data_IF_837368385848
#
_entry.id   IF_837368385848
#
_cell.length_a   1.000
_cell.length_b   1.000
_cell.length_c   1.000
_cell.angle_alpha   90.00
_cell.angle_beta   90.00
_cell.angle_gamma   90.00
#
_symmetry.space_group_name_H-M   'P 1'
#
loop_
_entity.id
_entity.type
_entity.pdbx_description
1 polymer ?
#
# COMPACT_ATOMS: atom_id res chain seq x y z
N UNK A 1 -56.95 -21.82 -10.62
CA UNK A 1 -57.74 -20.53 -9.83
C UNK A 1 -57.09 -19.87 -11.00
N UNK A 2 -57.72 -19.28 -11.74
CA UNK A 2 -57.16 -18.12 -12.29
C UNK A 2 -57.22 -16.37 -11.26
N UNK A 3 -55.61 -16.15 -11.73
CA UNK A 3 -55.67 -14.88 -11.18
C UNK A 3 -56.21 -13.83 -11.57
N UNK A 4 -57.45 -13.16 -11.31
CA UNK A 4 -57.87 -12.02 -11.59
C UNK A 4 -57.22 -10.83 -11.38
N UNK A 5 -55.88 -10.05 -12.45
CA UNK A 5 -55.53 -9.03 -12.23
C UNK A 5 -57.16 -8.04 -12.29
N UNK A 6 -57.24 -7.57 -11.02
CA UNK A 6 -58.31 -6.67 -10.73
C UNK A 6 -57.52 -5.32 -11.48
N UNK A 7 -58.15 -4.42 -12.26
CA UNK A 7 -57.62 -3.51 -13.19
C UNK A 7 -56.93 -2.25 -12.18
N UNK A 8 -55.87 -1.95 -12.15
CA UNK A 8 -55.41 -1.09 -11.17
C UNK A 8 -56.28 0.52 -11.58
N UNK A 9 -56.76 1.21 -10.42
CA UNK A 9 -57.54 2.13 -10.46
C UNK A 9 -56.15 3.69 -10.67
N UNK A 10 -56.79 4.71 -11.95
CA UNK A 10 -55.82 5.32 -12.40
C UNK A 10 -55.00 6.19 -11.31
N UNK A 11 -55.96 5.82 -10.50
CA UNK A 11 -55.08 6.70 -8.83
C UNK A 11 -53.95 6.27 -8.38
N UNK A 12 -54.34 4.51 -7.77
CA UNK A 12 -53.41 3.40 -7.73
C UNK A 12 -52.22 3.85 -8.50
N UNK A 13 -51.98 3.91 -9.92
CA UNK A 13 -51.09 4.31 -11.07
C UNK A 13 -50.51 5.71 -10.86
N UNK A 14 -50.85 6.78 -10.06
CA UNK A 14 -50.13 7.73 -9.99
C UNK A 14 -49.69 7.43 -8.42
N UNK A 15 -50.58 6.98 -7.34
CA UNK A 15 -49.91 7.02 -6.41
C UNK A 15 -48.63 6.13 -6.32
N UNK A 16 -48.58 5.01 -7.03
CA UNK A 16 -46.95 4.09 -7.35
C UNK A 16 -46.32 4.70 -8.11
N UNK A 17 -46.60 5.81 -9.28
CA UNK A 17 -45.60 6.55 -9.76
C UNK A 17 -44.71 7.66 -8.86
N UNK A 18 -45.81 8.28 -7.67
CA UNK A 18 -45.08 9.27 -7.12
C UNK A 18 -44.43 8.33 -6.33
N UNK A 19 -44.36 7.49 -5.26
CA UNK A 19 -43.66 6.28 -4.62
C UNK A 19 -42.11 6.17 -5.04
N UNK A 20 -42.55 5.44 -6.32
CA UNK A 20 -41.21 5.06 -7.27
C UNK A 20 -40.32 6.54 -7.23
N UNK A 21 -40.85 7.79 -7.73
CA UNK A 21 -40.20 8.92 -8.28
C UNK A 21 -39.29 9.35 -6.83
N UNK A 22 -40.31 9.01 -5.64
CA UNK A 22 -39.36 9.34 -4.39
C UNK A 22 -38.52 8.58 -3.95
N UNK A 23 -38.75 7.42 -4.29
CA UNK A 23 -37.39 5.95 -4.43
C UNK A 23 -36.80 6.71 -5.00
N UNK A 24 -36.69 6.66 -6.67
CA UNK A 24 -35.38 7.12 -7.09
C UNK A 24 -34.81 8.37 -6.72
N UNK A 25 -35.06 9.76 -6.24
CA UNK A 25 -34.98 10.32 -5.60
C UNK A 25 -33.98 10.21 -4.45
N UNK A 26 -34.34 9.33 -3.51
CA UNK A 26 -33.46 8.97 -2.08
C UNK A 26 -32.18 8.26 -2.62
N UNK A 27 -32.82 7.54 -3.44
CA UNK A 27 -31.42 6.43 -4.10
C UNK A 27 -30.34 7.52 -4.40
N UNK A 28 -31.00 8.72 -5.91
CA UNK A 28 -29.86 9.16 -6.18
C UNK A 28 -29.00 10.25 -5.47
N UNK A 29 -29.94 10.50 -4.11
CA UNK A 29 -29.37 10.94 -3.00
C UNK A 29 -28.02 10.39 -2.02
N UNK A 30 -28.69 9.11 -1.82
CA UNK A 30 -27.17 8.58 -1.34
C UNK A 30 -26.19 7.98 -2.09
N UNK A 31 -26.54 8.06 -3.48
CA UNK A 31 -25.56 7.49 -4.44
C UNK A 31 -24.19 8.80 -4.24
N UNK A 32 -25.23 10.02 -4.10
CA UNK A 32 -24.04 11.24 -4.35
C UNK A 32 -23.52 11.21 -2.78
N UNK A 33 -23.81 10.89 -1.57
CA UNK A 33 -23.50 10.75 -0.25
C UNK A 33 -22.03 9.74 -0.16
N UNK A 34 -22.47 8.28 -0.75
CA UNK A 34 -21.26 7.66 -0.68
C UNK A 34 -20.14 8.04 -1.58
N UNK A 35 -20.87 8.40 -2.79
CA UNK A 35 -19.66 8.84 -3.91
C UNK A 35 -18.74 9.91 -2.92
N UNK A 36 -19.35 11.00 -2.40
CA UNK A 36 -18.98 11.94 -1.16
C UNK A 36 -17.59 10.96 -0.57
N UNK A 37 -18.20 10.22 0.61
CA UNK A 37 -17.77 9.60 1.40
C UNK A 37 -16.42 8.79 1.06
N UNK A 38 -16.68 8.35 -0.11
CA UNK A 38 -15.35 7.34 -0.54
C UNK A 38 -14.43 8.43 -1.12
N UNK A 39 -14.56 9.38 -2.03
CA UNK A 39 -13.38 10.12 -2.11
C UNK A 39 -12.65 10.94 -0.85
N UNK A 40 -13.39 11.70 0.23
CA UNK A 40 -12.65 11.72 1.58
C UNK A 40 -12.17 10.79 1.62
N UNK A 41 -12.45 9.62 2.56
CA UNK A 41 -11.94 8.07 2.41
C UNK A 41 -10.47 8.09 1.52
N UNK A 42 -10.56 8.26 -0.11
CA UNK A 42 -9.41 7.96 -0.65
C UNK A 42 -8.62 9.03 -0.29
N UNK A 43 -8.53 10.53 0.10
CA UNK A 43 -7.64 11.34 0.04
C UNK A 43 -6.96 11.09 1.77
N UNK A 44 -8.31 10.75 2.48
CA UNK A 44 -7.36 10.48 4.01
C UNK A 44 -6.34 8.76 3.88
N UNK A 45 -6.78 8.51 3.27
CA UNK A 45 -5.74 6.95 2.68
C UNK A 45 -4.49 7.58 1.81
N UNK A 46 -4.61 8.42 1.49
CA UNK A 46 -3.47 8.70 0.54
C UNK A 46 -2.52 9.61 1.29
N UNK A 47 -3.14 10.54 2.13
CA UNK A 47 -2.33 11.52 3.81
C UNK A 47 -1.96 10.45 4.62
N UNK A 48 -2.54 9.51 4.45
CA UNK A 48 -1.82 8.40 5.66
C UNK A 48 -0.66 7.61 5.28
N UNK A 49 -0.69 7.77 3.55
CA UNK A 49 -0.07 6.51 3.42
C UNK A 49 1.44 7.29 2.91
N UNK A 50 1.09 9.05 2.93
CA UNK A 50 2.49 9.68 2.39
C UNK A 50 3.02 10.25 4.03
N UNK A 51 2.13 10.23 5.14
CA UNK A 51 2.51 10.74 6.75
C UNK A 51 3.45 9.49 7.14
N UNK A 52 2.90 8.05 6.66
CA UNK A 52 3.83 6.83 7.22
C UNK A 52 5.15 7.12 6.46
N UNK A 53 5.21 6.85 5.02
CA UNK A 53 6.33 6.99 4.91
C UNK A 53 7.41 8.06 4.92
N UNK A 54 7.19 9.23 5.28
CA UNK A 54 7.44 10.53 5.83
C UNK A 54 8.32 10.68 7.15
N UNK A 55 7.07 9.67 8.29
CA UNK A 55 8.05 8.98 9.72
C UNK A 55 8.44 8.20 9.50
N UNK A 56 8.59 6.77 8.62
CA UNK A 56 9.67 6.49 8.31
C UNK A 56 11.05 6.57 7.71
N UNK A 57 11.26 7.32 6.70
CA UNK A 57 12.08 8.34 6.56
C UNK A 57 12.98 8.84 7.52
N UNK A 58 11.95 10.01 8.30
CA UNK A 58 13.27 10.05 10.06
C UNK A 58 13.52 9.47 10.81
N UNK A 59 12.50 8.56 11.29
CA UNK A 59 12.66 7.48 12.03
C UNK A 59 14.32 6.54 11.72
N UNK A 60 14.53 6.51 10.44
CA UNK A 60 15.93 5.47 9.87
C UNK A 60 16.97 6.76 9.75
N UNK A 61 16.99 7.68 9.89
CA UNK A 61 17.93 8.92 10.05
C UNK A 61 18.26 8.67 11.31
N UNK A 62 17.47 7.97 12.59
CA UNK A 62 18.00 7.79 13.72
C UNK A 62 18.34 6.38 14.38
N UNK A 63 18.17 5.54 13.46
CA UNK A 63 18.92 3.88 13.26
C UNK A 63 19.72 4.03 13.56
N UNK A 64 20.63 3.17 14.63
CA UNK A 64 21.80 2.81 14.78
C UNK A 64 22.45 2.20 14.39
N UNK A 65 22.07 1.57 12.85
CA UNK A 65 22.95 1.09 11.80
C UNK A 65 23.34 2.18 10.96
N UNK A 66 23.06 3.40 11.08
CA UNK A 66 23.50 4.66 10.12
C UNK A 66 24.91 4.90 10.94
N UNK A 67 24.90 4.63 12.26
CA UNK A 67 25.99 5.30 13.28
C UNK A 67 27.37 4.12 13.31
N UNK A 68 26.70 2.87 12.92
CA UNK A 68 27.90 1.77 13.02
C UNK A 68 29.15 2.95 12.03
N UNK A 69 30.31 1.96 13.19
CA UNK A 69 31.38 2.36 12.25
C UNK A 69 31.56 1.36 10.87
N UNK A 70 32.24 1.47 9.89
CA UNK A 70 32.43 1.23 9.02
C UNK A 70 32.74 -0.66 8.94
N UNK A 71 34.04 -0.72 10.11
CA UNK A 71 34.31 -2.04 10.63
C UNK A 71 33.15 -3.10 10.98
N UNK A 72 32.27 -2.37 11.48
CA UNK A 72 31.09 -3.55 12.11
C UNK A 72 30.05 -3.13 11.05
N UNK A 73 30.00 -2.78 9.98
CA UNK A 73 29.18 -2.99 8.77
C UNK A 73 29.93 -3.91 7.92
N UNK A 74 30.71 -4.26 7.81
CA UNK A 74 31.59 -5.06 6.91
C UNK A 74 31.42 -5.99 7.70
N UNK A 75 31.51 -6.44 8.88
CA UNK A 75 31.58 -7.78 9.67
C UNK A 75 30.04 -8.06 9.65
N UNK A 76 28.80 -7.25 10.05
CA UNK A 76 27.89 -7.52 9.71
C UNK A 76 27.21 -8.53 8.03
N UNK A 77 27.99 -7.33 7.20
CA UNK A 77 27.88 -8.27 6.10
C UNK A 77 28.37 -9.49 5.51
N UNK A 78 29.66 -9.33 6.24
CA UNK A 78 30.57 -11.44 6.19
C UNK A 78 29.41 -12.14 6.68
N UNK A 79 28.83 -12.14 7.90
CA UNK A 79 27.72 -12.68 7.86
C UNK A 79 26.52 -12.72 7.25
N UNK A 80 26.12 -11.77 6.43
CA UNK A 80 25.23 -11.79 5.67
C UNK A 80 25.19 -12.36 4.43
N UNK A 81 26.55 -12.45 3.88
CA UNK A 81 26.55 -13.29 2.23
C UNK A 81 27.30 -14.08 2.26
N UNK A 82 26.67 -15.27 1.74
CA UNK A 82 27.03 -16.96 2.17
C UNK A 82 28.73 -16.89 1.76
N UNK A 83 29.64 -17.22 2.36
CA UNK A 83 30.75 -17.48 1.99
C UNK A 83 30.83 -18.97 1.22
N UNK A 84 29.55 -19.43 1.31
CA UNK A 84 30.10 -21.09 0.29
C UNK A 84 30.09 -21.30 -1.26
N UNK A 85 31.50 -21.26 -1.37
CA UNK A 85 31.66 -21.50 -2.97
C UNK A 85 30.90 -22.28 -3.42
N UNK A 86 30.09 -23.55 -2.74
CA UNK A 86 28.99 -24.24 -3.83
C UNK A 86 28.11 -23.70 -4.38
N UNK A 87 27.58 -22.60 -3.82
CA UNK A 87 26.14 -21.49 -4.32
C UNK A 87 26.55 -20.34 -4.56
N UNK A 88 27.74 -20.19 -4.91
CA UNK A 88 27.81 -18.85 -5.55
C UNK A 88 27.10 -17.91 -6.19
N UNK A 89 25.98 -18.52 -7.32
CA UNK A 89 25.91 -18.54 -8.45
C UNK A 89 24.18 -18.02 -8.53
N UNK A 90 23.45 -18.11 -7.01
CA UNK A 90 22.14 -16.88 -7.21
C UNK A 90 21.79 -16.18 -5.40
N UNK A 91 22.55 -16.72 -4.93
CA UNK A 91 22.10 -16.48 -3.29
C UNK A 91 23.10 -15.21 -2.80
N UNK A 92 24.23 -15.20 -3.34
CA UNK A 92 25.28 -14.70 -2.27
C UNK A 92 25.31 -12.95 -3.17
N UNK A 93 25.52 -13.12 -4.27
CA UNK A 93 24.92 -12.08 -5.72
C UNK A 93 23.52 -11.10 -5.29
N UNK A 94 22.57 -11.96 -4.98
CA UNK A 94 21.20 -11.33 -4.84
C UNK A 94 21.40 -10.56 -3.51
N UNK A 95 21.97 -11.30 -2.00
CA UNK A 95 21.89 -10.84 -1.01
C UNK A 95 22.77 -9.42 -0.90
N UNK A 96 24.67 -9.24 -1.97
CA UNK A 96 24.60 -8.02 -2.36
C UNK A 96 24.25 -6.78 -2.96
N UNK A 97 23.71 -7.34 -3.95
CA UNK A 97 22.98 -6.06 -4.34
C UNK A 97 21.57 -6.00 -4.03
N UNK A 98 21.10 -6.56 -2.92
CA UNK A 98 20.10 -5.97 -1.71
C UNK A 98 20.68 -5.03 -0.88
N UNK A 99 21.93 -5.67 -0.30
CA UNK A 99 22.40 -4.86 0.21
C UNK A 99 23.14 -3.39 -0.09
N UNK A 100 23.25 -3.38 -1.75
CA UNK A 100 23.55 -2.05 -2.02
C UNK A 100 22.32 -1.02 -2.26
N UNK A 101 21.43 -1.33 -2.20
CA UNK A 101 19.94 -0.80 -2.19
C UNK A 101 19.87 0.03 -1.07
N UNK A 102 19.91 -0.80 0.44
CA UNK A 102 19.55 -0.25 1.47
C UNK A 102 19.95 1.23 1.77
N UNK A 103 21.18 1.68 1.31
CA UNK A 103 21.69 3.20 1.82
C UNK A 103 22.66 3.33 0.72
N UNK A 104 23.26 5.27 0.60
CA UNK A 104 23.85 5.07 0.30
C UNK A 104 25.66 4.85 0.41
N UNK A 105 25.56 5.26 2.09
CA UNK A 105 26.74 4.34 3.26
C UNK A 105 26.90 3.33 3.02
N UNK A 106 25.97 2.32 2.94
CA UNK A 106 26.38 1.04 3.19
C UNK A 106 26.91 0.41 1.52
N UNK A 107 26.19 1.10 0.03
CA UNK A 107 26.95 0.91 -0.75
C UNK A 107 27.95 1.63 -0.85
N UNK A 108 28.62 2.22 -0.10
CA UNK A 108 30.01 3.05 -0.26
C UNK A 108 31.07 2.05 0.90
N UNK A 109 30.52 1.37 1.47
CA UNK A 109 31.23 0.55 2.27
C UNK A 109 31.43 -1.21 1.59
N UNK A 110 30.37 -1.70 0.87
CA UNK A 110 30.46 -2.82 -0.14
C UNK A 110 31.43 -2.48 -1.08
N UNK A 111 31.15 -0.89 -1.86
CA UNK A 111 31.97 -1.05 -2.68
C UNK A 111 33.59 -0.99 -2.26
N UNK A 112 33.54 -0.18 -1.20
CA UNK A 112 35.09 0.23 -0.38
C UNK A 112 35.57 -2.01 -0.03
N UNK A 113 34.68 -2.67 0.13
CA UNK A 113 35.46 -3.75 0.65
C UNK A 113 34.86 -5.15 -0.60
N UNK A 114 36.19 -5.20 -1.56
CA UNK A 114 36.64 -6.07 -2.11
C UNK A 114 36.26 -7.49 -1.66
N UNK A 115 36.55 -7.84 -0.55
CA UNK A 115 36.60 -9.22 -0.02
C UNK A 115 35.06 -9.79 0.27
N UNK A 116 34.19 -8.56 -0.22
CA UNK A 116 32.64 -9.09 -0.16
C UNK A 116 32.05 -9.25 -1.14
N UNK A 117 32.70 -9.57 -2.40
CA UNK A 117 32.37 -9.87 -3.46
C UNK A 117 33.13 -11.33 -3.75
#
# INVERSE_FOLDING_TARGET
LHRKELPLTDGDVMQLKSSIHELETEVESLERQISGFEAISHNLHQKLAASKRALALRRAVLAPIHKLPHELLVAVFQHCIPRDHDNLNSLGLDVGWKLLRVSRSWRSVLEGTPALW
#
